data_IF_999667429609
#
_entry.id   IF_999667429609
#
_cell.length_a   1.000
_cell.length_b   1.000
_cell.length_c   1.000
_cell.angle_alpha   90.00
_cell.angle_beta   90.00
_cell.angle_gamma   90.00
#
_symmetry.space_group_name_H-M   'P 1'
#
loop_
_entity.id
_entity.type
_entity.pdbx_description
1 polymer ?
#
# COMPACT_ATOMS: atom_id res chain seq x y z
N UNK A 1 -20.28 -6.45 13.69
CA UNK A 1 -20.47 -5.39 12.33
C UNK A 1 -20.34 -6.53 11.28
N UNK A 2 -20.66 -6.01 9.85
CA UNK A 2 -20.49 -6.47 8.49
C UNK A 2 -19.02 -6.33 8.70
N UNK A 3 -18.28 -7.42 8.39
CA UNK A 3 -16.80 -7.37 8.13
C UNK A 3 -16.55 -6.93 5.89
N UNK A 4 -17.74 -7.15 5.43
CA UNK A 4 -17.86 -6.44 3.88
C UNK A 4 -17.30 -5.43 3.80
N UNK A 5 -16.40 -5.07 2.79
CA UNK A 5 -15.78 -3.50 1.89
C UNK A 5 -17.29 -2.89 1.74
N UNK A 6 -17.00 -1.77 1.89
CA UNK A 6 -18.10 -0.37 1.75
C UNK A 6 -18.43 -0.77 0.17
N UNK A 7 -20.08 -1.20 0.08
CA UNK A 7 -20.38 -0.96 -1.18
C UNK A 7 -20.49 0.78 -1.97
N UNK A 8 -20.51 0.92 -3.06
CA UNK A 8 -21.34 1.93 -4.03
C UNK A 8 -21.90 2.83 -3.48
N UNK A 9 -23.43 2.07 -3.56
CA UNK A 9 -24.29 3.13 -2.44
C UNK A 9 -23.79 3.41 -0.86
N UNK A 10 -23.14 2.73 -0.16
CA UNK A 10 -22.59 3.46 0.88
C UNK A 10 -21.97 4.48 0.95
N UNK A 11 -21.15 4.45 0.13
CA UNK A 11 -19.72 5.28 -0.32
C UNK A 11 -20.63 6.64 -0.72
N UNK A 12 -21.74 6.71 -1.92
CA UNK A 12 -22.11 7.67 -2.45
C UNK A 12 -23.04 8.44 -1.09
N UNK A 13 -23.56 7.82 -0.60
CA UNK A 13 -24.94 8.04 0.55
C UNK A 13 -23.68 8.49 1.83
N UNK A 14 -22.65 8.45 2.23
CA UNK A 14 -21.78 9.18 2.89
C UNK A 14 -21.38 10.55 2.32
N UNK A 15 -20.77 10.48 0.79
CA UNK A 15 -20.17 11.56 0.04
C UNK A 15 -21.29 11.80 -1.28
N UNK A 16 -21.97 12.26 -0.65
CA UNK A 16 -23.22 13.08 -1.63
C UNK A 16 -22.65 13.92 -2.35
N UNK A 17 -21.83 15.06 -2.00
CA UNK A 17 -21.16 16.62 -2.58
C UNK A 17 -19.90 16.65 -1.79
N UNK A 18 -19.18 17.35 -2.81
CA UNK A 18 -17.74 18.34 -2.71
C UNK A 18 -17.94 18.67 -0.95
N UNK A 19 -18.74 19.14 -0.56
CA UNK A 19 -19.01 19.92 0.86
C UNK A 19 -18.95 18.95 1.91
N UNK A 20 -19.47 17.59 1.71
CA UNK A 20 -19.35 16.19 2.79
C UNK A 20 -17.94 15.75 2.48
N UNK A 21 -17.69 15.68 1.48
CA UNK A 21 -15.81 15.24 1.36
C UNK A 21 -15.26 16.14 2.14
N UNK A 22 -15.41 17.65 1.91
CA UNK A 22 -14.61 18.51 2.54
C UNK A 22 -14.90 18.80 4.02
N UNK A 23 -15.84 17.98 4.84
CA UNK A 23 -16.11 18.53 6.21
C UNK A 23 -15.61 17.51 6.45
N UNK A 24 -15.31 16.12 5.95
CA UNK A 24 -14.92 14.67 6.54
C UNK A 24 -13.59 15.26 6.50
N UNK A 25 -12.54 15.82 5.70
CA UNK A 25 -11.33 16.02 5.89
C UNK A 25 -11.42 17.01 7.03
N UNK A 26 -12.07 17.91 6.99
CA UNK A 26 -12.00 18.99 8.49
C UNK A 26 -12.00 18.39 9.78
N UNK A 27 -13.19 17.23 9.98
CA UNK A 27 -12.72 16.51 11.17
C UNK A 27 -12.21 15.75 11.47
N UNK A 28 -11.62 14.89 10.24
CA UNK A 28 -10.55 13.72 10.68
C UNK A 28 -9.12 14.67 11.04
N UNK A 29 -8.55 15.70 10.48
CA UNK A 29 -7.50 16.64 10.80
C UNK A 29 -7.88 17.53 11.92
N UNK A 30 -8.61 18.15 12.01
CA UNK A 30 -9.04 19.36 12.96
C UNK A 30 -9.74 18.65 14.67
N UNK A 31 -10.44 17.59 14.07
CA UNK A 31 -11.82 17.42 15.05
C UNK A 31 -12.81 18.54 14.92
N UNK A 32 -14.27 18.45 15.96
CA UNK A 32 -14.98 19.42 15.53
C UNK A 32 -14.51 20.55 16.52
N UNK A 33 -13.48 20.60 17.31
CA UNK A 33 -13.11 22.14 18.29
C UNK A 33 -11.49 22.15 18.14
N UNK A 34 -11.11 22.45 17.67
CA UNK A 34 -9.06 22.73 17.95
C UNK A 34 -8.66 24.49 18.39
N UNK A 35 -7.60 24.16 18.57
CA UNK A 35 -6.89 25.86 18.88
C UNK A 35 -6.52 26.32 17.61
N UNK A 36 -6.63 28.04 17.43
CA UNK A 36 -6.86 28.72 16.23
C UNK A 36 -5.39 29.31 16.77
N UNK A 37 -4.63 28.76 15.69
CA UNK A 37 -2.82 29.07 15.71
C UNK A 37 -2.68 30.33 15.79
N UNK A 38 -4.02 31.48 15.38
CA UNK A 38 -3.67 33.24 15.15
C UNK A 38 -4.09 33.22 16.58
N UNK A 39 -5.21 33.17 17.19
CA UNK A 39 -5.66 33.45 18.41
C UNK A 39 -5.33 32.98 19.79
N UNK A 40 -4.87 31.81 19.27
CA UNK A 40 -4.57 31.01 20.39
C UNK A 40 -5.96 30.21 21.46
N UNK A 41 -7.49 30.89 20.79
CA UNK A 41 -8.63 30.07 21.31
C UNK A 41 -8.82 28.55 20.82
N UNK A 42 -9.16 27.81 21.59
CA UNK A 42 -10.22 26.97 20.96
C UNK A 42 -11.01 26.88 20.32
N UNK A 43 -11.63 26.96 19.21
CA UNK A 43 -12.55 27.52 18.49
C UNK A 43 -13.19 26.66 17.44
N UNK A 44 -14.49 27.11 17.54
CA UNK A 44 -14.94 25.75 16.15
C UNK A 44 -14.75 26.82 14.73
N UNK A 45 -14.85 26.44 13.92
CA UNK A 45 -14.59 26.77 12.38
C UNK A 45 -16.00 26.58 11.80
N UNK A 46 -16.20 27.64 10.92
CA UNK A 46 -17.33 27.26 10.08
C UNK A 46 -16.97 27.78 8.98
N UNK A 47 -17.98 27.09 7.97
CA UNK A 47 -17.76 26.26 6.33
C UNK A 47 -17.16 27.94 5.77
N UNK A 48 -16.29 28.42 5.19
CA UNK A 48 -16.37 29.72 4.11
C UNK A 48 -16.87 28.96 2.61
N UNK A 49 -18.17 29.96 2.19
CA UNK A 49 -19.06 29.84 1.15
C UNK A 49 -17.93 30.13 -0.22
N UNK A 50 -18.64 28.76 -1.54
CA UNK A 50 -17.11 29.30 -2.27
C UNK A 50 -15.59 28.78 -2.58
N UNK A 51 -15.26 28.50 -1.17
CA UNK A 51 -13.54 27.99 -1.02
C UNK A 51 -13.58 26.80 -0.24
N UNK A 52 -12.35 25.99 -0.19
CA UNK A 52 -12.13 24.77 0.13
C UNK A 52 -11.57 25.31 1.93
N UNK A 53 -12.04 26.49 2.11
CA UNK A 53 -12.36 26.40 3.72
C UNK A 53 -12.68 26.66 4.96
N UNK A 54 -11.96 26.60 6.04
CA UNK A 54 -13.00 27.42 7.32
C UNK A 54 -12.77 28.22 7.67
N UNK A 55 -13.15 29.15 8.90
CA UNK A 55 -12.76 30.54 9.71
C UNK A 55 -13.16 30.02 10.81
N UNK A 56 -11.89 30.67 11.38
CA UNK A 56 -12.43 30.37 13.22
C UNK A 56 -13.24 31.96 13.66
N UNK A 57 -14.20 31.25 14.13
CA UNK A 57 -15.20 31.62 14.96
C UNK A 57 -15.17 33.06 15.89
N UNK A 58 -13.96 33.08 16.24
CA UNK A 58 -13.53 34.42 17.13
C UNK A 58 -12.88 35.48 15.74
N UNK A 59 -12.05 35.11 15.08
CA UNK A 59 -10.37 35.99 14.65
C UNK A 59 -10.37 35.57 13.31
N UNK A 60 -11.38 34.72 12.23
CA UNK A 60 -11.92 34.83 11.10
C UNK A 60 -10.62 34.15 10.21
N UNK A 61 -9.61 33.98 11.28
CA UNK A 61 -8.38 32.75 10.65
C UNK A 61 -9.10 32.09 10.05
N UNK A 62 -8.30 31.51 8.31
CA UNK A 62 -9.11 30.27 7.66
C UNK A 62 -7.81 29.03 7.65
N UNK A 63 -8.60 27.81 8.11
CA UNK A 63 -7.73 27.03 7.65
C UNK A 63 -8.11 26.10 6.73
N UNK A 64 -7.32 25.31 5.85
CA UNK A 64 -7.37 24.95 4.68
C UNK A 64 -7.34 22.97 4.68
N UNK A 65 -8.67 22.18 5.00
CA UNK A 65 -8.22 21.04 5.09
C UNK A 65 -7.55 20.39 4.02
N UNK A 66 -7.59 20.71 2.85
CA UNK A 66 -6.75 19.95 1.79
C UNK A 66 -5.13 20.32 2.24
N UNK A 67 -4.88 20.86 2.59
CA UNK A 67 -3.06 21.88 2.56
C UNK A 67 -2.62 20.12 2.93
N UNK A 68 -1.31 20.01 2.30
CA UNK A 68 -0.36 19.39 2.78
C UNK A 68 -1.28 17.71 2.38
N UNK A 69 -2.17 17.57 1.65
CA UNK A 69 -2.87 16.31 1.02
C UNK A 69 -2.88 16.05 -0.14
N UNK A 70 -3.17 15.03 -0.71
CA UNK A 70 -3.17 14.48 -1.93
C UNK A 70 -4.19 15.65 -2.81
N UNK A 71 -4.80 16.45 -2.44
CA UNK A 71 -6.18 17.30 -2.62
C UNK A 71 -5.49 18.53 -2.83
N UNK A 72 -4.45 19.09 -2.04
CA UNK A 72 -3.68 20.29 -2.17
C UNK A 72 -3.51 20.58 -3.54
N UNK A 73 -3.98 22.00 -3.76
CA UNK A 73 -3.82 22.94 -4.74
C UNK A 73 -4.86 22.22 -6.04
N UNK A 74 -5.36 20.78 -5.81
CA UNK A 74 -5.98 20.19 -6.42
C UNK A 74 -7.05 20.72 -7.46
N UNK A 75 -7.50 20.90 -8.93
CA UNK A 75 -8.53 21.38 -9.78
C UNK A 75 -9.72 20.13 -9.12
N UNK A 76 -9.46 19.21 -9.50
CA UNK A 76 -10.44 17.95 -9.80
C UNK A 76 -10.77 17.99 -8.51
N UNK A 77 -12.37 17.75 -8.67
CA UNK A 77 -13.40 17.61 -7.03
C UNK A 77 -12.87 16.51 -6.51
N UNK A 78 -13.28 16.96 -5.33
CA UNK A 78 -12.97 16.04 -3.97
C UNK A 78 -13.71 14.63 -3.84
N UNK A 79 -14.60 14.74 -4.48
CA UNK A 79 -15.93 13.69 -4.50
C UNK A 79 -15.32 12.86 -5.75
N UNK A 80 -14.59 13.51 -6.45
CA UNK A 80 -14.29 12.28 -7.70
C UNK A 80 -12.84 11.45 -6.85
N UNK A 81 -11.80 12.32 -6.35
CA UNK A 81 -10.62 12.20 -5.53
C UNK A 81 -11.38 10.74 -4.54
N UNK A 82 -12.60 11.15 -3.53
CA UNK A 82 -12.62 10.06 -2.79
C UNK A 82 -13.20 8.88 -3.52
N UNK A 83 -13.55 9.26 -5.13
CA UNK A 83 -14.16 8.16 -5.37
C UNK A 83 -13.31 6.75 -5.94
N UNK A 84 -12.07 7.54 -6.46
CA UNK A 84 -10.82 6.72 -6.41
C UNK A 84 -10.34 6.11 -6.11
N UNK A 85 -10.05 6.70 -4.44
CA UNK A 85 -9.52 6.24 -3.40
C UNK A 85 -10.69 5.15 -3.09
N UNK A 86 -12.23 4.95 -3.08
CA UNK A 86 -12.91 4.17 -3.30
C UNK A 86 -12.70 2.74 -3.63
N UNK A 87 -12.46 3.22 -5.00
CA UNK A 87 -12.27 2.05 -5.66
C UNK A 87 -11.20 1.19 -5.66
N UNK A 88 -10.02 2.20 -5.37
CA UNK A 88 -8.58 1.33 -4.50
C UNK A 88 -8.92 0.53 -3.68
N UNK A 89 -9.73 0.69 -2.64
CA UNK A 89 -10.54 0.04 -1.35
C UNK A 89 -11.41 -0.91 -2.01
N UNK A 90 -11.84 -1.28 -2.87
CA UNK A 90 -13.32 -2.19 -3.57
C UNK A 90 -12.59 -3.35 -4.13
N UNK A 91 -11.73 -3.24 -5.11
CA UNK A 91 -10.69 -3.79 -6.43
C UNK A 91 -10.07 -4.14 -5.70
N UNK A 92 -9.97 -5.53 -6.34
CA UNK A 92 -9.05 -7.04 -5.69
C UNK A 92 -7.41 -6.99 -6.73
N UNK A 93 -7.54 -6.45 -8.04
CA UNK A 93 -6.92 -6.37 -8.63
C UNK A 93 -5.92 -4.93 -9.04
N UNK A 94 -6.36 -3.83 -8.03
CA UNK A 94 -6.18 -2.46 -8.00
C UNK A 94 -6.84 -1.83 -9.37
N UNK A 95 -6.63 -0.45 -9.47
CA UNK A 95 -7.30 0.08 -10.74
C UNK A 95 -6.51 0.55 -11.45
N UNK A 96 -7.10 0.70 -12.89
CA UNK A 96 -5.83 0.95 -14.13
C UNK A 96 -6.44 2.76 -14.12
N UNK A 97 -4.91 3.79 -14.71
CA UNK A 97 -5.53 5.21 -14.89
C UNK A 97 -6.59 5.35 -15.61
N UNK A 98 -6.36 4.69 -17.20
CA UNK A 98 -7.45 4.69 -18.06
C UNK A 98 -8.61 4.09 -17.82
N UNK A 99 -9.17 3.35 -16.39
CA UNK A 99 -10.18 2.95 -15.80
C UNK A 99 -10.93 4.69 -15.54
N UNK A 100 -10.21 4.66 -14.67
CA UNK A 100 -10.32 6.14 -14.06
C UNK A 100 -10.43 7.58 -14.90
N UNK A 101 -9.78 7.67 -15.83
CA UNK A 101 -10.13 8.25 -17.13
C UNK A 101 -11.44 8.68 -17.43
N UNK A 102 -11.95 7.01 -18.02
CA UNK A 102 -13.15 7.24 -18.60
C UNK A 102 -14.40 7.04 -17.37
N UNK A 103 -14.22 6.78 -16.47
CA UNK A 103 -15.49 6.68 -15.37
C UNK A 103 -15.82 8.16 -15.28
N UNK A 104 -14.11 9.14 -14.86
CA UNK A 104 -14.32 10.69 -14.53
C UNK A 104 -14.55 11.40 -15.98
N UNK A 105 -14.00 11.10 -17.08
CA UNK A 105 -13.85 11.88 -18.12
C UNK A 105 -12.72 13.09 -17.98
N UNK A 106 -11.60 13.08 -16.96
CA UNK A 106 -10.79 13.58 -16.77
C UNK A 106 -9.77 13.57 -17.32
N UNK A 107 -8.30 13.92 -17.75
CA UNK A 107 -7.39 13.80 -18.58
C UNK A 107 -6.83 12.47 -18.39
N UNK A 108 -6.13 11.37 -19.26
CA UNK A 108 -5.18 10.58 -18.78
C UNK A 108 -4.26 11.03 -17.38
N UNK A 109 -3.33 12.25 -17.70
CA UNK A 109 -2.75 12.63 -16.73
C UNK A 109 -2.92 12.99 -15.27
N UNK A 110 -4.17 13.45 -15.62
CA UNK A 110 -4.92 13.63 -14.38
C UNK A 110 -5.06 12.39 -13.62
N UNK A 111 -5.92 11.19 -14.16
CA UNK A 111 -5.74 10.03 -13.55
C UNK A 111 -4.99 9.27 -13.13
N UNK A 112 -3.76 9.43 -13.92
CA UNK A 112 -2.89 8.76 -13.62
C UNK A 112 -2.13 9.16 -12.60
N UNK A 113 -2.04 11.11 -12.23
CA UNK A 113 -1.24 11.36 -10.85
C UNK A 113 -2.53 11.20 -9.95
N UNK A 114 -3.44 11.32 -10.04
CA UNK A 114 -4.50 10.67 -8.92
C UNK A 114 -4.30 9.53 -8.52
N UNK A 115 -3.80 8.21 -9.27
CA UNK A 115 -3.68 6.51 -9.13
C UNK A 115 -2.45 6.55 -8.22
N UNK A 116 -1.01 7.36 -8.84
CA UNK A 116 -0.29 6.98 -8.30
C UNK A 116 -0.43 7.82 -6.48
N UNK A 117 -0.53 9.24 -6.06
CA UNK A 117 -0.84 9.87 -5.38
C UNK A 117 -1.61 8.33 -3.97
N UNK A 118 -2.32 8.27 -4.63
CA UNK A 118 -3.71 7.06 -3.97
C UNK A 118 -2.24 5.78 -3.36
N UNK A 119 -1.48 5.38 -4.51
CA UNK A 119 -0.99 4.54 -4.26
C UNK A 119 0.52 4.58 -3.15
N UNK A 120 1.13 5.91 -3.19
CA UNK A 120 2.03 6.47 -2.24
C UNK A 120 1.20 6.61 -0.68
N UNK A 121 0.27 6.95 -0.76
CA UNK A 121 -0.71 6.80 0.00
C UNK A 121 -1.03 6.38 0.88
N UNK A 122 -1.69 4.69 0.16
CA UNK A 122 -1.63 3.86 1.06
C UNK A 122 -0.38 3.22 1.39
N UNK A 123 0.82 3.30 0.66
CA UNK A 123 1.90 2.18 1.45
C UNK A 123 2.51 3.69 2.95
N UNK A 124 2.48 4.81 2.96
CA UNK A 124 2.67 5.74 3.98
C UNK A 124 1.71 5.12 5.13
N UNK A 125 0.51 4.39 4.87
CA UNK A 125 -0.85 4.47 5.99
C UNK A 125 -0.25 2.49 6.13
N UNK A 126 -0.12 2.14 5.30
CA UNK A 126 0.08 0.37 5.52
C UNK A 126 1.51 0.71 6.88
N UNK A 127 2.39 1.25 6.68
CA UNK A 127 3.48 2.02 7.35
C UNK A 127 4.47 0.49 6.89
N UNK A 128 5.72 0.64 8.00
CA UNK A 128 6.82 -0.12 7.67
C UNK A 128 7.14 -1.12 8.96
N UNK A 129 6.08 -1.14 9.74
CA UNK A 129 6.26 -1.69 11.20
C UNK A 129 7.04 -3.56 11.22
N UNK A 130 7.45 -4.14 11.53
CA UNK A 130 8.34 -4.91 11.41
C UNK A 130 8.10 -6.22 11.65
N UNK A 131 7.78 -7.16 10.53
CA UNK A 131 6.97 -8.54 11.13
C UNK A 131 7.20 -9.53 11.82
N UNK A 132 7.19 -10.81 12.12
CA UNK A 132 7.41 -11.55 12.90
C UNK A 132 7.60 -11.24 14.42
N UNK A 133 8.22 -12.24 15.21
CA UNK A 133 8.95 -11.83 16.86
C UNK A 133 8.87 -13.47 17.54
N UNK A 134 8.96 -13.53 18.56
CA UNK A 134 8.98 -14.81 18.97
C UNK A 134 7.79 -15.17 18.84
N UNK A 135 8.08 -16.90 18.15
CA UNK A 135 6.70 -17.92 17.86
C UNK A 135 6.17 -17.26 16.89
N UNK A 136 6.34 -16.65 15.82
CA UNK A 136 5.43 -16.36 15.11
C UNK A 136 7.23 -17.01 13.53
N UNK A 137 6.13 -17.01 12.06
CA UNK A 137 6.98 -18.06 11.00
C UNK A 137 7.17 -16.66 10.03
N UNK A 138 8.12 -16.35 10.11
CA UNK A 138 8.22 -15.14 8.47
C UNK A 138 8.55 -16.19 7.37
N UNK A 139 8.00 -15.89 5.78
CA UNK A 139 8.67 -16.43 4.84
C UNK A 139 8.94 -15.44 3.94
N UNK A 140 10.22 -15.79 4.00
CA UNK A 140 11.29 -14.57 2.58
C UNK A 140 11.69 -15.80 1.70
N UNK A 141 11.16 -14.82 0.40
CA UNK A 141 11.12 -15.10 -1.25
C UNK A 141 11.34 -13.71 -2.10
N UNK A 142 11.66 -14.18 -2.95
CA UNK A 142 11.94 -13.23 -3.57
C UNK A 142 11.32 -13.02 -5.83
N UNK A 143 10.80 -12.65 -6.16
CA UNK A 143 10.05 -12.14 -7.45
C UNK A 143 11.09 -11.44 -8.12
N UNK A 144 10.89 -11.68 -9.48
CA UNK A 144 10.98 -10.81 -10.93
C UNK A 144 9.65 -10.35 -10.98
N UNK A 145 9.90 -8.78 -11.62
CA UNK A 145 8.80 -8.09 -11.92
C UNK A 145 9.00 -7.59 -13.37
N UNK A 146 8.46 -7.16 -14.01
CA UNK A 146 8.40 -6.66 -15.54
C UNK A 146 9.63 -7.15 -16.61
N UNK A 147 10.30 -6.36 -17.08
CA UNK A 147 10.88 -7.00 -18.20
C UNK A 147 10.19 -6.99 -19.41
N UNK A 148 10.79 -6.14 -20.51
CA UNK A 148 10.86 -6.29 -22.30
C UNK A 148 11.57 -7.20 -22.21
N UNK A 149 11.45 -8.34 -23.29
CA UNK A 149 12.40 -9.15 -24.04
C UNK A 149 12.38 -8.11 -24.90
N UNK A 150 14.04 -7.73 -25.16
CA UNK A 150 14.10 -7.12 -26.46
C UNK A 150 15.11 -8.50 -27.31
N UNK A 151 14.28 -8.31 -28.90
CA UNK A 151 15.03 -9.50 -29.75
C UNK A 151 14.29 -10.53 -29.90
N UNK A 152 14.74 -11.65 -30.92
CA UNK A 152 14.24 -12.58 -30.80
C UNK A 152 16.30 -13.39 -30.70
N UNK A 153 16.24 -14.08 -29.47
CA UNK A 153 17.99 -14.44 -28.68
C UNK A 153 17.76 -14.85 -27.17
N UNK A 154 18.86 -15.69 -26.87
CA UNK A 154 18.97 -16.30 -25.76
C UNK A 154 19.76 -14.86 -24.62
N UNK A 155 19.47 -13.96 -25.02
CA UNK A 155 19.82 -13.03 -23.79
C UNK A 155 18.71 -13.52 -22.32
N UNK A 156 19.48 -13.29 -21.76
CA UNK A 156 18.93 -13.75 -20.06
C UNK A 156 17.91 -12.79 -19.34
N UNK A 157 17.23 -14.12 -19.48
CA UNK A 157 15.25 -13.74 -19.26
C UNK A 157 15.49 -12.19 -18.14
N UNK A 158 16.64 -12.86 -17.08
CA UNK A 158 16.36 -12.02 -15.82
C UNK A 158 16.80 -10.86 -15.91
N UNK A 159 17.69 -10.03 -16.63
CA UNK A 159 18.56 -8.79 -16.88
C UNK A 159 17.90 -7.24 -17.07
N UNK A 160 16.74 -7.77 -17.25
CA UNK A 160 15.77 -6.63 -17.56
C UNK A 160 14.55 -6.75 -16.56
N UNK A 161 14.85 -7.30 -15.82
CA UNK A 161 13.58 -7.60 -14.41
C UNK A 161 14.07 -7.36 -13.20
N UNK A 162 12.67 -6.10 -12.63
CA UNK A 162 13.21 -5.71 -11.13
C UNK A 162 12.59 -6.59 -10.39
N UNK A 163 13.65 -7.14 -9.70
CA UNK A 163 13.65 -8.11 -8.15
C UNK A 163 13.42 -7.69 -6.79
N UNK A 164 11.65 -8.15 -6.27
CA UNK A 164 11.47 -7.85 -5.08
C UNK A 164 11.72 -9.09 -4.26
N UNK A 165 12.10 -8.29 -2.95
CA UNK A 165 12.17 -9.53 -1.99
C UNK A 165 10.54 -9.08 -1.30
N UNK A 166 10.10 -9.87 -0.84
CA UNK A 166 8.95 -9.54 0.28
C UNK A 166 9.46 -10.53 1.60
N UNK A 167 8.95 -10.45 2.24
CA UNK A 167 9.10 -10.81 4.23
C UNK A 167 7.29 -10.87 4.31
N UNK A 168 6.56 -12.07 4.69
CA UNK A 168 5.24 -12.23 4.95
C UNK A 168 5.30 -12.81 6.26
N UNK A 169 4.55 -12.41 6.95
CA UNK A 169 4.01 -13.77 8.57
C UNK A 169 3.40 -14.43 8.10
N UNK A 170 3.34 -15.57 8.68
CA UNK A 170 2.08 -16.03 8.57
C UNK A 170 0.75 -16.06 9.42
N UNK A 171 -0.02 -15.57 8.46
CA UNK A 171 -1.56 -15.33 9.03
C UNK A 171 -1.71 -13.54 9.45
N UNK A 172 -0.49 -13.04 8.90
CA UNK A 172 -0.52 -11.75 9.52
C UNK A 172 0.22 -11.11 8.18
N UNK A 173 0.53 -10.22 8.06
CA UNK A 173 1.18 -8.68 7.21
C UNK A 173 2.22 -9.62 6.28
N UNK A 174 2.49 -8.34 5.01
CA UNK A 174 3.16 -8.91 3.82
C UNK A 174 4.24 -7.26 4.25
N UNK A 175 5.58 -7.30 3.65
CA UNK A 175 6.54 -6.42 3.57
C UNK A 175 6.99 -6.58 2.27
N UNK A 176 7.31 -5.41 1.12
CA UNK A 176 7.93 -6.05 -0.06
C UNK A 176 9.42 -4.97 -0.28
N UNK A 177 10.07 -4.84 -0.73
CA UNK A 177 10.90 -4.08 -1.33
C UNK A 177 11.69 -4.30 -2.36
N UNK A 178 11.81 -3.28 -3.52
CA UNK A 178 12.59 -3.40 -4.82
C UNK A 178 14.34 -3.24 -4.13
N UNK A 179 14.97 -4.81 -4.84
CA UNK A 179 16.20 -4.98 -4.68
C UNK A 179 17.10 -4.88 -6.00
N UNK A 180 18.24 -4.13 -6.04
CA UNK A 180 19.20 -4.68 -7.28
C UNK A 180 19.31 -5.70 -7.33
N UNK A 181 19.61 -6.72 -6.53
CA UNK A 181 20.31 -8.10 -6.74
C UNK A 181 19.46 -9.07 -6.02
N UNK A 182 19.84 -10.46 -5.91
CA UNK A 182 20.04 -11.45 -4.85
C UNK A 182 21.04 -11.62 -4.16
N UNK A 183 21.66 -10.72 -3.96
CA UNK A 183 23.20 -11.37 -2.77
C UNK A 183 23.07 -10.93 -1.37
N UNK A 184 23.30 -11.99 -0.80
CA UNK A 184 23.55 -12.06 0.27
C UNK A 184 23.30 -10.60 1.29
N UNK A 185 24.60 -10.02 0.92
CA UNK A 185 24.79 -8.37 1.42
C UNK A 185 23.56 -7.25 0.93
N UNK A 186 22.75 -7.55 -0.18
CA UNK A 186 22.10 -6.84 0.03
C UNK A 186 20.54 -7.17 0.03
N UNK A 187 20.25 -8.56 0.09
CA UNK A 187 18.78 -9.07 1.04
C UNK A 187 18.99 -9.22 2.71
N UNK A 188 20.13 -9.15 3.31
CA UNK A 188 19.87 -9.57 4.62
C UNK A 188 19.61 -8.33 5.10
N UNK A 189 20.13 -6.81 5.29
CA UNK A 189 19.59 -5.87 5.34
C UNK A 189 18.54 -5.58 5.63
N UNK A 190 18.10 -5.88 4.41
CA UNK A 190 16.08 -6.21 3.89
C UNK A 190 15.50 -6.88 4.86
N UNK A 191 15.72 -8.49 5.32
CA UNK A 191 15.26 -9.03 6.28
C UNK A 191 15.22 -8.58 7.72
N UNK A 192 16.36 -7.89 7.90
CA UNK A 192 16.67 -7.61 9.56
C UNK A 192 16.20 -5.81 9.90
N UNK A 193 15.94 -5.46 8.85
CA UNK A 193 15.49 -4.11 9.48
C UNK A 193 13.88 -4.01 9.39
N UNK A 194 13.11 -5.70 8.42
CA UNK A 194 11.74 -5.70 8.27
C UNK A 194 11.12 -6.66 9.16
N UNK A 195 11.92 -7.77 9.81
CA UNK A 195 11.58 -8.97 10.63
C UNK A 195 12.09 -8.94 11.84
N UNK A 196 11.33 -9.03 13.09
CA UNK A 196 11.53 -9.08 14.32
C UNK A 196 12.25 -9.43 14.57
N UNK A 197 13.26 -9.39 15.73
CA UNK A 197 14.25 -10.62 15.98
C UNK A 197 13.43 -11.60 16.73
N UNK A 198 14.19 -13.03 16.99
CA UNK A 198 13.86 -13.93 17.43
C UNK A 198 12.27 -14.79 16.93
N UNK A 199 12.47 -14.67 15.45
CA UNK A 199 11.58 -14.79 14.33
C UNK A 199 12.29 -16.38 13.77
N UNK A 200 10.74 -17.46 13.48
CA UNK A 200 11.67 -18.51 13.05
C UNK A 200 11.36 -18.25 11.29
N UNK A 201 12.25 -18.21 10.67
CA UNK A 201 12.24 -17.49 8.92
C UNK A 201 12.78 -18.96 8.32
N UNK A 202 11.84 -19.03 6.81
CA UNK A 202 11.56 -20.06 6.17
C UNK A 202 11.53 -19.16 4.94
N UNK A 203 12.61 -20.24 4.09
CA UNK A 203 12.91 -19.47 2.85
C UNK A 203 13.09 -20.52 2.08
N UNK A 204 13.24 -20.42 0.93
CA UNK A 204 13.96 -21.16 -0.76
C UNK A 204 15.34 -21.31 -0.36
N UNK A 205 15.42 -22.49 -1.38
CA UNK A 205 16.75 -23.14 -1.46
C UNK A 205 17.97 -21.50 -2.24
N UNK A 206 17.79 -20.75 -2.17
CA UNK A 206 18.46 -19.59 -2.19
C UNK A 206 19.81 -19.81 -0.98
N UNK A 207 21.27 -19.61 -2.27
CA UNK A 207 22.44 -19.90 -1.08
C UNK A 207 22.72 -18.66 -0.20
N UNK A 208 22.27 -17.32 -1.13
CA UNK A 208 22.33 -15.86 -0.37
C UNK A 208 21.60 -15.78 1.35
N UNK A 209 20.60 -17.00 1.35
CA UNK A 209 19.73 -16.85 2.97
C UNK A 209 20.44 -18.39 3.79
N UNK A 210 22.09 -18.52 3.29
CA UNK A 210 22.50 -19.77 4.16
C UNK A 210 23.18 -18.74 5.42
N UNK A 211 22.62 -19.65 6.61
CA UNK A 211 23.44 -19.18 7.71
C UNK A 211 23.11 -17.70 8.41
N UNK A 212 21.36 -17.14 7.62
CA UNK A 212 20.63 -16.46 8.20
C UNK A 212 20.49 -16.56 9.70
N UNK A 213 20.13 -17.20 10.16
CA UNK A 213 19.60 -18.09 11.47
C UNK A 213 20.94 -18.17 12.66
N UNK A 214 21.81 -18.23 12.28
CA UNK A 214 22.88 -19.01 13.15
C UNK A 214 24.32 -17.67 14.25
N UNK A 215 23.60 -16.00 13.50
CA UNK A 215 24.44 -15.35 14.17
C UNK A 215 23.65 -13.72 14.61
N UNK A 216 22.12 -13.91 14.17
CA UNK A 216 21.26 -12.83 15.12
C UNK A 216 19.98 -13.03 15.65
N UNK A 217 20.08 -14.02 16.07
CA UNK A 217 18.78 -14.34 16.62
C UNK A 217 17.74 -15.06 15.91
N UNK A 218 17.75 -15.40 14.68
CA UNK A 218 16.79 -15.97 14.51
C UNK A 218 16.66 -17.79 14.14
N UNK A 219 15.38 -18.42 14.03
CA UNK A 219 15.42 -19.89 13.71
C UNK A 219 15.24 -20.05 12.51
N UNK A 220 16.33 -20.31 11.58
CA UNK A 220 16.18 -20.52 10.16
C UNK A 220 15.78 -21.73 9.39
N UNK A 221 14.81 -21.94 8.47
CA UNK A 221 14.41 -23.36 7.98
C UNK A 221 14.68 -23.35 6.66
N UNK A 222 15.11 -24.04 5.54
CA UNK A 222 14.58 -24.00 4.15
C UNK A 222 13.76 -25.21 4.00
N UNK A 223 12.96 -24.78 2.49
CA UNK A 223 12.46 -25.62 1.81
C UNK A 223 13.15 -26.11 0.59
N UNK A 224 13.19 -27.49 0.31
CA UNK A 224 13.76 -27.73 -0.41
C UNK A 224 12.36 -28.21 -1.56
N UNK A 225 12.18 -27.14 -3.03
CA UNK A 225 11.70 -27.46 -4.01
C UNK A 225 12.14 -28.35 -5.29
N UNK A 226 13.24 -28.62 -5.34
CA UNK A 226 13.64 -29.11 -6.20
C UNK A 226 13.60 -30.47 -5.71
N UNK A 227 12.76 -31.02 -5.01
CA UNK A 227 12.59 -32.49 -4.55
C UNK A 227 10.84 -32.97 -4.52
N UNK A 228 10.27 -31.97 -5.02
CA UNK A 228 8.59 -31.87 -5.12
C UNK A 228 7.81 -31.62 -3.24
N UNK A 229 9.19 -31.18 -2.49
CA UNK A 229 8.39 -31.12 -1.06
C UNK A 229 7.80 -30.07 -1.00
N UNK A 230 6.92 -29.38 -1.56
CA UNK A 230 5.28 -28.45 -1.04
C UNK A 230 5.55 -28.02 0.52
N UNK A 231 5.89 -28.58 1.29
CA UNK A 231 5.66 -28.60 2.38
C UNK A 231 6.77 -29.61 2.91
N UNK A 232 7.79 -29.01 4.00
CA UNK A 232 8.93 -29.92 4.46
C UNK A 232 8.40 -30.74 5.54
N UNK A 233 8.82 -32.02 5.76
CA UNK A 233 8.44 -32.90 7.21
C UNK A 233 8.16 -32.27 8.41
N UNK A 234 8.01 -31.23 8.84
CA UNK A 234 8.43 -30.12 9.92
C UNK A 234 7.42 -28.97 9.92
N UNK A 235 6.94 -28.69 8.46
CA UNK A 235 5.96 -27.97 8.19
C UNK A 235 6.16 -26.55 7.77
N UNK A 236 7.86 -26.98 7.25
CA UNK A 236 8.22 -25.46 6.49
C UNK A 236 7.47 -24.94 5.15
N UNK A 237 7.26 -23.85 4.64
CA UNK A 237 6.54 -23.81 3.25
C UNK A 237 6.67 -22.27 3.31
N UNK A 238 6.91 -21.47 1.93
CA UNK A 238 6.58 -20.45 0.96
C UNK A 238 5.27 -20.44 1.00
N UNK A 239 4.79 -20.93 0.85
CA UNK A 239 3.08 -20.92 0.01
C UNK A 239 2.47 -19.16 0.20
N UNK A 240 2.51 -19.13 1.47
CA UNK A 240 1.62 -18.02 1.51
C UNK A 240 2.45 -16.36 0.91
N UNK A 241 3.85 -16.39 1.14
CA UNK A 241 4.62 -15.49 -0.37
C UNK A 241 4.47 -16.02 -1.73
N UNK A 242 4.24 -17.13 -1.74
CA UNK A 242 4.39 -17.16 -3.19
C UNK A 242 2.72 -16.89 -4.02
N UNK A 243 1.21 -17.29 -2.82
CA UNK A 243 0.51 -16.95 -2.88
C UNK A 243 0.68 -15.12 -3.19
N UNK A 244 0.99 -14.71 -2.84
CA UNK A 244 1.00 -13.05 -2.80
C UNK A 244 1.68 -12.64 -4.04
N UNK A 245 2.52 -13.43 -4.60
CA UNK A 245 3.21 -12.94 -5.81
C UNK A 245 2.48 -13.41 -6.96
N UNK A 246 1.50 -14.46 -6.58
CA UNK A 246 0.81 -14.87 -7.52
C UNK A 246 -0.81 -13.84 -8.20
N UNK A 247 -0.81 -12.97 -6.86
CA UNK A 247 -1.99 -11.74 -6.71
C UNK A 247 -1.32 -10.62 -7.17
N UNK A 248 0.06 -10.28 -7.05
CA UNK A 248 0.53 -9.15 -7.30
C UNK A 248 0.78 -9.26 -9.07
N UNK A 249 1.12 -10.72 -9.25
CA UNK A 249 1.34 -10.87 -11.29
C UNK A 249 0.21 -10.69 -11.74
N UNK A 250 -0.32 -11.15 -11.28
CA UNK A 250 -2.01 -11.55 -11.77
C UNK A 250 -2.43 -10.02 -12.01
N UNK A 251 -2.77 -9.20 -10.85
CA UNK A 251 -3.26 -7.51 -11.01
C UNK A 251 -2.52 -6.17 -12.19
N UNK A 252 -0.90 -7.07 -12.16
CA UNK A 252 0.15 -6.01 -13.15
C UNK A 252 -0.50 -6.52 -14.49
N UNK A 253 -0.64 -7.72 -14.86
CA UNK A 253 -0.75 -8.35 -16.03
C UNK A 253 -1.94 -8.20 -16.40
N UNK A 254 -2.84 -8.47 -15.68
CA UNK A 254 -4.62 -8.08 -15.78
C UNK A 254 -5.00 -6.43 -15.95
N UNK A 255 -4.43 -6.01 -15.14
CA UNK A 255 -5.27 -4.81 -15.04
C UNK A 255 -4.34 -3.12 -15.39
N UNK A 256 -2.51 -3.37 -15.29
CA UNK A 256 -1.61 -2.65 -15.49
C UNK A 256 -1.29 -2.71 -16.81
N UNK A 257 -1.19 -3.99 -17.22
CA UNK A 257 -0.27 -4.45 -18.08
C UNK A 257 1.23 -4.44 -18.03
N UNK A 258 1.98 -2.87 -17.81
CA UNK A 258 3.01 -3.33 -17.55
C UNK A 258 3.52 -1.96 -16.53
N UNK A 259 4.41 -2.17 -15.75
CA UNK A 259 4.57 -1.05 -14.56
C UNK A 259 6.43 -1.24 -14.61
N UNK A 260 6.73 0.03 -14.87
CA UNK A 260 8.39 0.73 -15.09
C UNK A 260 8.63 0.61 -13.73
N UNK A 261 9.92 -0.09 -13.53
CA UNK A 261 10.91 -0.02 -12.01
C UNK A 261 10.60 0.74 -11.17
N UNK A 262 10.95 1.91 -11.80
CA UNK A 262 10.57 3.58 -11.40
C UNK A 262 9.27 3.49 -10.68
N UNK A 263 8.85 3.31 -10.86
CA UNK A 263 6.99 3.08 -10.36
C UNK A 263 6.76 2.06 -9.64
N UNK A 264 7.22 0.64 -9.27
CA UNK A 264 7.25 -0.32 -9.23
C UNK A 264 6.98 -0.66 -7.50
N UNK A 265 7.73 0.14 -6.66
CA UNK A 265 7.46 0.13 -5.64
C UNK A 265 6.22 1.30 -4.66
N UNK A 266 5.48 2.11 -5.69
CA UNK A 266 4.36 2.17 -5.24
C UNK A 266 2.96 1.24 -5.49
N UNK A 267 3.27 0.81 -6.49
CA UNK A 267 2.26 -0.50 -7.49
C UNK A 267 2.68 -1.44 -5.70
N UNK A 268 3.67 -2.09 -5.34
CA UNK A 268 4.33 -2.87 -4.36
C UNK A 268 2.85 -2.60 -2.78
N UNK A 269 3.17 -1.30 -2.98
CA UNK A 269 2.24 -0.68 -1.35
C UNK A 269 0.91 -0.74 -1.56
N UNK A 270 0.42 -0.59 -2.57
CA UNK A 270 -1.53 -0.92 -3.06
C UNK A 270 -1.52 -2.50 -2.92
N UNK A 271 -0.48 -3.37 -3.28
CA UNK A 271 -1.16 -4.41 -2.97
C UNK A 271 -0.52 -5.27 -1.52
N UNK A 272 0.70 -4.41 -0.66
CA UNK A 272 0.55 -4.66 0.78
C UNK A 272 -0.01 -4.15 1.58
N UNK A 273 -0.91 -2.91 1.28
CA UNK A 273 -2.38 -2.30 1.91
C UNK A 273 -3.33 -3.30 2.13
N UNK A 274 -3.44 -3.60 0.57
CA UNK A 274 -4.68 -4.19 0.40
C UNK A 274 -4.73 -6.18 0.90
N UNK A 275 -3.70 -6.42 1.09
CA UNK A 275 -3.13 -7.57 2.03
C UNK A 275 -3.55 -7.40 2.94
N UNK A 276 -2.53 -6.70 3.75
CA UNK A 276 -2.40 -6.29 5.00
C UNK A 276 -3.89 -6.16 5.85
N UNK A 277 -4.59 -5.32 5.08
CA UNK A 277 -6.00 -4.98 5.59
C UNK A 277 -7.05 -5.92 5.01
N UNK A 278 -7.00 -7.38 4.70
CA UNK A 278 -7.86 -8.71 4.11
C UNK A 278 -8.85 -8.91 4.78
N UNK A 279 -8.34 -8.65 6.34
CA UNK A 279 -9.42 -9.29 7.03
C UNK A 279 -10.18 -8.15 7.41
N UNK A 280 -9.67 -7.18 7.27
CA UNK A 280 -11.27 -6.02 8.07
C UNK A 280 -11.13 -5.07 6.52
N UNK A 281 -11.55 -5.30 5.77
CA UNK A 281 -12.03 -4.59 4.61
C UNK A 281 -12.80 -3.53 4.65
N UNK A 282 -13.97 -3.55 5.40
CA UNK A 282 -14.41 -2.87 5.76
C UNK A 282 -14.26 -1.39 6.68
N UNK A 283 -13.10 -1.60 6.93
CA UNK A 283 -12.17 -0.12 7.40
C UNK A 283 -10.83 -0.09 6.48
N UNK A 284 -10.75 -0.21 5.22
CA UNK A 284 -9.35 -0.10 4.19
C UNK A 284 -10.02 1.57 3.85
N UNK A 285 -11.18 1.60 3.41
CA UNK A 285 -11.08 3.17 2.86
C UNK A 285 -11.45 4.25 4.40
N UNK A 286 -12.01 3.83 5.47
CA UNK A 286 -12.29 4.37 6.47
C UNK A 286 -10.95 5.08 7.26
N UNK A 287 -9.61 3.96 6.94
CA UNK A 287 -8.27 3.84 7.26
C UNK A 287 -7.66 4.84 6.66
N UNK A 288 -7.61 4.59 4.80
CA UNK A 288 -7.38 5.34 3.87
C UNK A 288 -8.05 7.10 4.14
N UNK A 289 -8.95 7.54 4.33
CA UNK A 289 -9.64 8.58 4.33
C UNK A 289 -9.04 9.53 5.87
N UNK A 290 -8.70 8.54 6.92
CA UNK A 290 -8.48 9.35 8.38
C UNK A 290 -6.59 9.64 8.32
N UNK A 291 -5.74 8.88 7.50
CA UNK A 291 -4.68 8.89 7.46
C UNK A 291 -3.38 10.41 7.03
N UNK A 292 -4.75 11.38 6.81
CA UNK A 292 -4.46 13.01 6.36
C UNK A 292 -3.95 13.81 7.62
N UNK A 293 -2.20 13.26 8.45
CA UNK A 293 -1.63 13.46 9.45
C UNK A 293 -1.29 15.13 9.48
N UNK A 294 -1.37 16.14 10.13
CA UNK A 294 -0.76 17.07 10.00
C UNK A 294 0.70 17.23 10.35
#
# INVERSE_FOLDING_TARGET
>A
MSNKAPTLRQFQDRFPTEDSCLDHLMRVRYGNRHDCEKCGKSAHFYRVKGRRSYACEYCGAQVYPTAGTPFDRTRTSLRDWFFVMFQFCASRNGVAAKEVERQLGVTYKTAWRMCHMIREYMGQFDGDDPVGGFGKIVEVDETYIGGKQEGKGAGNYRDNKAIVIGMHERNGDVITRVVPNRKRATLEPHVFNNVKPYSEIHTDELISYDNLGEFKGYWHKTVNHSADQYVGPTGTTVNGIEGFWAQLKRGINGTHIHVSEKHLSKYLAEFEFRHNMRDVPHLMLDRLMVSFSR
#
